data_IF_487068575623
#
_entry.id   IF_487068575623
#
_cell.length_a   1.000
_cell.length_b   1.000
_cell.length_c   1.000
_cell.angle_alpha   90.00
_cell.angle_beta   90.00
_cell.angle_gamma   90.00
#
_symmetry.space_group_name_H-M   'P 1'
#
loop_
_entity.id
_entity.type
_entity.pdbx_description
1 polymer ?
#
# COMPACT_ATOMS: atom_id res chain seq x y z
N UNK A 1 2.88 32.94 -2.72
CA UNK A 1 4.26 32.24 -1.65
C UNK A 1 3.34 30.53 -2.10
N UNK A 2 4.19 29.71 -2.21
CA UNK A 2 4.08 28.47 -2.70
C UNK A 2 3.54 27.78 -1.34
N UNK A 3 2.27 26.98 -1.21
CA UNK A 3 2.03 26.95 0.44
C UNK A 3 3.10 25.34 0.43
N UNK A 4 3.51 25.50 1.94
CA UNK A 4 4.63 24.29 2.20
C UNK A 4 4.13 22.84 2.19
N UNK A 5 5.03 22.38 1.34
CA UNK A 5 4.78 20.37 1.38
C UNK A 5 4.13 19.91 2.61
N UNK A 6 3.40 19.29 2.67
CA UNK A 6 2.42 18.30 3.58
C UNK A 6 2.39 17.05 3.46
N UNK A 7 2.39 16.12 4.38
CA UNK A 7 2.38 15.06 4.52
C UNK A 7 1.17 14.53 5.29
N UNK A 8 0.59 13.49 5.13
CA UNK A 8 -0.74 12.87 6.15
C UNK A 8 -0.43 11.22 6.01
N UNK A 9 -0.99 10.48 7.13
CA UNK A 9 -1.09 9.11 7.30
C UNK A 9 -2.36 8.88 6.62
N UNK A 10 -2.32 7.92 5.59
CA UNK A 10 -3.41 7.26 5.12
C UNK A 10 -3.18 5.39 5.15
N UNK A 11 -4.54 5.01 5.06
CA UNK A 11 -4.61 3.86 5.26
C UNK A 11 -5.14 3.11 4.03
N UNK A 12 -4.51 1.93 3.37
CA UNK A 12 -5.47 1.37 2.22
C UNK A 12 -5.84 -0.11 2.85
N UNK A 13 -7.17 -0.39 2.70
CA UNK A 13 -7.98 -1.43 3.75
C UNK A 13 -8.18 -2.12 2.52
N UNK A 14 -8.38 -3.31 2.65
CA UNK A 14 -8.42 -4.50 1.44
C UNK A 14 -9.92 -5.49 2.10
N UNK A 15 -11.11 -5.40 1.98
CA UNK A 15 -12.11 -6.26 1.91
C UNK A 15 -12.24 -7.40 1.56
N UNK A 16 -13.13 -8.06 2.00
CA UNK A 16 -13.62 -9.56 1.46
C UNK A 16 -12.44 -10.25 1.15
N UNK A 17 -11.17 -10.27 2.17
CA UNK A 17 -10.22 -10.80 1.62
C UNK A 17 -10.06 -12.54 2.66
N UNK A 18 -10.30 -13.54 1.24
CA UNK A 18 -10.12 -14.71 2.03
C UNK A 18 -8.34 -15.29 2.37
N UNK A 19 -7.58 -15.01 1.43
CA UNK A 19 -5.78 -15.42 2.05
C UNK A 19 -5.00 -14.47 2.11
N UNK A 20 -4.14 -14.53 3.10
CA UNK A 20 -3.24 -13.24 2.20
C UNK A 20 -1.75 -14.55 2.73
N UNK A 21 -0.73 -14.05 1.31
CA UNK A 21 0.24 -14.94 1.58
C UNK A 21 1.91 -13.75 1.54
N UNK A 22 2.69 -13.92 2.30
CA UNK A 22 3.93 -12.90 2.11
C UNK A 22 4.81 -14.07 1.71
N UNK A 23 5.89 -13.09 0.89
CA UNK A 23 7.30 -13.89 0.94
C UNK A 23 8.33 -12.92 1.04
N UNK A 24 9.82 -13.34 1.52
CA UNK A 24 10.90 -12.12 2.01
C UNK A 24 10.37 -10.86 2.91
N UNK A 25 9.80 -11.36 4.01
CA UNK A 25 9.05 -10.77 4.73
C UNK A 25 9.28 -11.23 6.05
N UNK A 26 10.74 -10.67 6.77
CA UNK A 26 10.26 -11.26 8.47
C UNK A 26 9.10 -10.66 9.04
N UNK A 27 8.55 -11.99 9.01
CA UNK A 27 7.45 -11.26 10.34
C UNK A 27 7.54 -10.81 11.74
N UNK A 28 8.77 -11.65 12.54
CA UNK A 28 9.61 -10.93 13.27
C UNK A 28 9.78 -9.76 13.62
N UNK A 29 10.63 -9.03 12.45
CA UNK A 29 10.83 -7.90 12.70
C UNK A 29 10.31 -6.60 12.59
N UNK A 30 9.47 -6.75 13.58
CA UNK A 30 8.72 -5.60 13.82
C UNK A 30 8.76 -3.68 13.89
N UNK A 31 10.36 -3.72 13.50
CA UNK A 31 11.01 -2.29 13.13
C UNK A 31 11.04 -2.34 11.78
N UNK A 32 11.12 -3.23 10.91
CA UNK A 32 11.10 -3.50 9.73
C UNK A 32 9.99 -2.12 9.25
N UNK A 33 11.09 -1.19 8.08
CA UNK A 33 10.43 -0.50 7.47
C UNK A 33 9.83 -0.90 5.92
N UNK A 34 8.41 -1.62 6.15
CA UNK A 34 8.44 -2.09 4.53
C UNK A 34 7.64 -1.05 3.28
N UNK A 35 8.81 -0.49 2.49
CA UNK A 35 8.20 0.04 1.53
C UNK A 35 7.49 -0.17 0.27
N UNK A 36 6.09 -0.10 0.14
CA UNK A 36 5.81 -0.30 -1.19
C UNK A 36 5.86 0.46 -2.18
N UNK A 37 5.68 -0.30 -3.54
CA UNK A 37 6.29 -0.17 -4.80
C UNK A 37 5.25 -0.08 -5.63
N UNK A 38 4.28 -1.08 -5.97
CA UNK A 38 3.35 -0.92 -6.67
C UNK A 38 2.53 -1.67 -6.21
N UNK A 39 1.03 -2.10 -6.69
CA UNK A 39 -0.50 -2.86 -6.35
C UNK A 39 -0.48 -2.97 -7.84
N UNK A 40 -0.49 -4.32 -8.19
CA UNK A 40 -1.14 -4.79 -9.12
C UNK A 40 -2.47 -5.98 -8.81
N UNK A 41 -3.28 -6.01 -9.83
CA UNK A 41 -4.60 -6.85 -9.41
C UNK A 41 -4.80 -7.56 -10.85
N UNK A 42 -4.64 -8.93 -10.19
CA UNK A 42 -5.21 -9.94 -11.25
C UNK A 42 -6.80 -10.77 -11.34
N UNK A 43 -7.72 -10.43 -12.28
CA UNK A 43 -9.52 -10.12 -11.75
C UNK A 43 -9.17 -12.10 -11.93
N UNK A 44 -10.13 -12.56 -10.86
CA UNK A 44 -10.09 -14.12 -11.30
C UNK A 44 -11.89 -14.04 -12.09
N UNK A 45 -12.42 -15.59 -12.00
CA UNK A 45 -14.03 -15.53 -12.12
C UNK A 45 -15.10 -14.72 -10.95
N UNK A 46 -15.90 -14.34 -11.52
CA UNK A 46 -16.77 -14.24 -11.05
C UNK A 46 -16.87 -12.66 -9.87
N UNK A 47 -15.89 -11.78 -9.84
CA UNK A 47 -15.42 -10.74 -9.62
C UNK A 47 -13.96 -10.91 -8.34
N UNK A 48 -13.86 -12.19 -8.08
CA UNK A 48 -12.72 -12.51 -7.68
C UNK A 48 -11.59 -11.83 -7.90
N UNK A 49 -10.51 -11.63 -7.13
CA UNK A 49 -8.74 -11.22 -7.39
C UNK A 49 -8.16 -11.67 -6.75
N UNK A 50 -6.90 -11.57 -7.72
CA UNK A 50 -5.93 -11.21 -6.61
C UNK A 50 -4.86 -10.57 -6.62
N UNK A 51 -4.68 -9.88 -5.65
CA UNK A 51 -4.06 -8.26 -5.56
C UNK A 51 -2.53 -8.48 -5.20
N UNK A 52 -1.52 -8.14 -5.93
CA UNK A 52 -0.32 -8.55 -5.56
C UNK A 52 0.50 -6.49 -4.85
N UNK A 53 0.70 -6.90 -3.84
CA UNK A 53 1.95 -5.81 -3.46
C UNK A 53 3.23 -5.83 -3.27
N UNK A 54 3.94 -5.26 -4.30
CA UNK A 54 5.23 -5.77 -4.43
C UNK A 54 6.19 -4.45 -3.39
N UNK A 55 7.03 -5.28 -2.60
CA UNK A 55 7.89 -4.22 -1.90
C UNK A 55 9.39 -4.35 -2.11
N UNK A 56 9.80 -2.95 -1.90
CA UNK A 56 11.47 -2.63 -2.22
C UNK A 56 12.14 -3.82 -1.51
N UNK A 57 13.58 -4.48 -1.79
CA UNK A 57 13.83 -5.60 -0.97
C UNK A 57 13.20 -7.02 -1.42
N UNK A 58 13.19 -7.24 -2.73
CA UNK A 58 12.34 -8.71 -2.88
C UNK A 58 11.28 -9.14 -2.35
N UNK A 59 10.42 -8.60 -1.02
CA UNK A 59 9.41 -8.69 -0.42
C UNK A 59 8.80 -8.32 -1.36
N UNK A 60 7.08 -8.99 -1.23
CA UNK A 60 5.98 -8.91 -1.54
C UNK A 60 4.66 -9.64 -0.69
N UNK A 61 3.82 -8.98 -1.14
CA UNK A 61 2.17 -9.69 -0.18
C UNK A 61 1.20 -10.05 -1.67
N UNK A 62 0.57 -10.90 -1.47
CA UNK A 62 -0.18 -11.73 -2.86
C UNK A 62 -1.78 -11.69 -1.56
N UNK A 63 -3.04 -11.05 -2.30
CA UNK A 63 -4.09 -11.01 -0.95
C UNK A 63 -5.02 -11.56 -2.13
N UNK A 64 -5.85 -12.52 -1.59
CA UNK A 64 -6.90 -13.24 -2.64
C UNK A 64 -8.14 -12.70 -1.86
N UNK A 65 -9.08 -11.73 -2.57
CA UNK A 65 -10.41 -11.38 -1.94
C UNK A 65 -11.71 -12.42 -3.16
N UNK A 66 -12.47 -12.50 -2.64
CA UNK A 66 -14.13 -12.94 -3.01
C UNK A 66 -14.28 -11.75 -3.87
N UNK A 67 -14.63 -10.83 -3.69
CA UNK A 67 -14.91 -9.40 -4.64
C UNK A 67 -14.03 -8.07 -4.42
N UNK A 68 -13.60 -7.15 -4.91
CA UNK A 68 -12.78 -6.35 -5.13
C UNK A 68 -13.32 -5.25 -4.51
N UNK A 69 -13.57 -5.10 -2.97
CA UNK A 69 -13.46 -3.84 -2.32
C UNK A 69 -12.22 -3.52 -1.79
N UNK A 70 -11.55 -2.24 -1.98
CA UNK A 70 -10.61 -1.73 -1.37
C UNK A 70 -10.34 0.26 -1.36
N UNK A 71 -10.44 0.14 -0.54
CA UNK A 71 -10.54 1.96 0.30
C UNK A 71 -9.39 2.19 0.66
N UNK A 72 -8.99 3.36 0.36
CA UNK A 72 -8.12 4.70 0.71
C UNK A 72 -8.66 5.98 1.37
N UNK A 73 -7.83 6.41 2.92
CA UNK A 73 -8.80 7.16 3.54
C UNK A 73 -7.00 7.61 4.21
N UNK A 74 -7.17 8.90 4.25
CA UNK A 74 -6.32 9.63 5.37
C UNK A 74 -6.87 9.56 6.64
N UNK A 75 -5.71 9.59 7.66
CA UNK A 75 -6.33 8.73 9.48
C UNK A 75 -5.79 10.05 10.47
N UNK A 76 -4.77 11.12 9.48
CA UNK A 76 -4.19 11.92 10.82
C UNK A 76 -4.67 13.34 10.17
N UNK A 77 -4.67 15.04 10.18
CA UNK A 77 -4.31 15.79 9.82
C UNK A 77 -3.10 16.00 9.11
N UNK A 78 -3.43 16.76 8.06
CA UNK A 78 -1.94 17.17 7.46
C UNK A 78 -0.83 18.06 8.58
N UNK A 79 0.49 17.07 8.30
CA UNK A 79 1.36 18.08 8.29
C UNK A 79 2.44 18.60 8.02
N UNK A 80 3.40 19.45 8.17
CA UNK A 80 4.23 19.88 7.62
C UNK A 80 5.48 18.65 7.10
N UNK A 81 5.61 18.83 6.05
CA UNK A 81 6.82 17.69 5.58
C UNK A 81 8.10 18.40 5.67
N UNK A 82 8.91 17.35 6.68
CA UNK A 82 9.94 17.39 7.03
C UNK A 82 11.01 17.59 5.71
N UNK A 83 10.76 17.28 4.99
CA UNK A 83 11.73 17.03 3.62
C UNK A 83 11.82 18.49 3.20
N UNK A 84 10.43 18.60 3.10
CA UNK A 84 10.39 20.21 2.14
C UNK A 84 10.42 19.75 0.55
N UNK A 85 9.96 18.42 0.25
CA UNK A 85 10.08 18.05 -1.19
C UNK A 85 8.85 17.30 -1.61
N UNK A 86 8.42 17.99 -2.94
CA UNK A 86 7.62 17.03 -3.40
C UNK A 86 8.22 15.50 -4.06
N UNK A 87 7.51 14.56 -3.98
CA UNK A 87 8.19 13.23 -4.79
C UNK A 87 7.78 13.88 -6.52
N UNK A 88 8.89 13.50 -7.06
CA UNK A 88 8.73 13.15 -8.70
C UNK A 88 9.11 11.60 -8.63
N UNK A 89 7.52 11.31 -9.61
CA UNK A 89 7.30 10.53 -10.30
C UNK A 89 7.19 10.53 -11.79
N UNK A 90 7.78 9.91 -12.61
CA UNK A 90 8.04 9.52 -14.18
C UNK A 90 6.38 8.03 -14.42
N UNK A 91 5.33 9.29 -14.85
CA UNK A 91 4.08 8.95 -15.56
C UNK A 91 4.77 7.96 -16.53
#
# INVERSE_FOLDING_TARGET
AGHSYERVRAMLVFDNVQAVQSHDIDRADTAAVLSLLSIAVEPLAEGAARIRLTLAGQGGLAISVEVLEVSLADVTRPHLATSAHKPQHRS
#
